data_IF_747276683463
#
_entry.id   IF_747276683463
#
_cell.length_a   1.000
_cell.length_b   1.000
_cell.length_c   1.000
_cell.angle_alpha   90.00
_cell.angle_beta   90.00
_cell.angle_gamma   90.00
#
_symmetry.space_group_name_H-M   'P 1'
#
loop_
_entity.id
_entity.type
_entity.pdbx_description
1 polymer ?
#
# COMPACT_ATOMS: atom_id res chain seq x y z
N UNK A 1 -40.14 20.68 16.88
CA UNK A 1 -39.90 20.03 17.83
C UNK A 1 -38.59 19.21 16.51
N UNK A 2 -37.83 19.44 17.24
CA UNK A 2 -36.46 18.75 16.23
C UNK A 2 -37.13 17.23 16.04
N UNK A 3 -37.26 16.56 14.97
CA UNK A 3 -37.80 15.12 15.09
C UNK A 3 -35.84 13.92 14.58
N UNK A 4 -36.24 13.08 16.24
CA UNK A 4 -35.44 12.19 16.07
C UNK A 4 -35.10 11.61 14.92
N UNK A 5 -35.78 11.90 13.94
CA UNK A 5 -35.92 11.16 12.22
C UNK A 5 -34.38 11.26 11.64
N UNK A 6 -33.49 12.53 11.86
CA UNK A 6 -32.32 12.62 11.39
C UNK A 6 -31.54 11.75 11.85
N UNK A 7 -31.48 11.35 13.58
CA UNK A 7 -30.50 10.67 14.74
C UNK A 7 -30.84 9.20 13.70
N UNK A 8 -32.30 8.63 13.69
CA UNK A 8 -32.20 7.20 13.17
C UNK A 8 -31.82 6.72 11.63
N UNK A 9 -31.86 8.07 10.60
CA UNK A 9 -31.35 8.28 9.55
C UNK A 9 -29.98 7.56 9.48
N UNK A 10 -29.28 8.45 10.31
CA UNK A 10 -28.26 8.35 10.80
C UNK A 10 -27.63 6.96 11.41
N UNK A 11 -28.16 6.91 11.83
CA UNK A 11 -27.75 4.95 12.58
C UNK A 11 -27.92 3.81 11.38
N UNK A 12 -28.91 4.09 10.54
CA UNK A 12 -29.34 3.24 9.53
C UNK A 12 -28.35 3.31 8.02
N UNK A 13 -27.84 4.46 8.03
CA UNK A 13 -26.59 4.67 7.33
C UNK A 13 -25.56 4.11 7.61
N UNK A 14 -25.04 4.38 8.96
CA UNK A 14 -24.40 3.95 9.59
C UNK A 14 -23.92 2.36 9.58
N UNK A 15 -24.94 1.47 9.96
CA UNK A 15 -25.35 0.11 9.87
C UNK A 15 -25.48 -0.26 8.37
N UNK A 16 -25.83 0.11 7.34
CA UNK A 16 -26.61 -0.63 6.47
C UNK A 16 -26.16 0.45 4.91
N UNK A 17 -25.32 1.41 5.27
CA UNK A 17 -24.98 2.14 3.90
C UNK A 17 -23.83 1.38 3.33
N UNK A 18 -23.77 1.16 2.42
CA UNK A 18 -22.71 1.13 1.67
C UNK A 18 -21.93 2.14 1.22
N UNK A 19 -20.53 2.69 1.33
CA UNK A 19 -19.51 3.63 0.91
C UNK A 19 -19.56 3.36 -0.24
N UNK A 20 -19.53 4.88 -1.26
CA UNK A 20 -19.22 4.24 -2.50
C UNK A 20 -18.66 6.13 -2.81
N UNK A 21 -17.36 6.01 -3.66
CA UNK A 21 -16.68 6.87 -4.08
C UNK A 21 -17.50 8.18 -4.82
N UNK A 22 -17.50 8.97 -4.29
CA UNK A 22 -18.35 10.38 -5.17
C UNK A 22 -18.02 10.67 -6.42
N UNK A 23 -16.86 10.32 -6.84
CA UNK A 23 -16.35 10.16 -8.08
C UNK A 23 -16.78 9.26 -8.98
N UNK A 24 -16.28 7.89 -8.55
CA UNK A 24 -16.25 6.92 -9.74
C UNK A 24 -17.47 6.19 -9.67
N UNK A 25 -18.51 6.34 -8.09
CA UNK A 25 -19.71 5.32 -7.97
C UNK A 25 -19.27 3.37 -7.24
N UNK A 26 -17.80 3.53 -7.79
CA UNK A 26 -17.85 2.21 -6.74
C UNK A 26 -17.30 1.79 -5.48
N UNK A 27 -17.78 0.91 -4.96
CA UNK A 27 -18.16 0.87 -3.70
C UNK A 27 -16.87 0.79 -3.19
N UNK A 28 -16.88 1.63 -1.95
CA UNK A 28 -15.43 1.52 -1.45
C UNK A 28 -15.52 0.11 -0.07
N UNK A 29 -14.58 -0.96 -1.06
CA UNK A 29 -14.24 -2.06 -0.19
C UNK A 29 -13.15 -2.47 0.27
N UNK A 30 -13.01 -2.66 1.65
CA UNK A 30 -11.63 -2.78 2.43
C UNK A 30 -11.00 -4.30 1.67
N UNK A 31 -10.12 -4.60 1.19
CA UNK A 31 -9.87 -5.58 0.54
C UNK A 31 -9.21 -6.78 1.64
N UNK A 32 -9.44 -7.93 1.57
CA UNK A 32 -9.07 -9.04 2.33
C UNK A 32 -7.49 -9.08 2.08
N UNK A 33 -6.72 -9.77 2.66
CA UNK A 33 -5.58 -10.53 2.81
C UNK A 33 -5.20 -11.07 1.67
N UNK A 34 -6.54 -12.60 1.50
CA UNK A 34 -6.36 -12.85 0.82
C UNK A 34 -6.97 -12.93 -0.55
N UNK A 35 -7.93 -12.00 -0.62
CA UNK A 35 -8.34 -11.22 -2.29
C UNK A 35 -7.25 -10.42 -2.66
N UNK A 36 -6.22 -9.93 -1.95
CA UNK A 36 -5.13 -9.25 -2.79
C UNK A 36 -4.07 -10.11 -3.02
N UNK A 37 -4.05 -11.09 -2.42
CA UNK A 37 -3.03 -12.29 -3.12
C UNK A 37 -3.85 -12.86 -3.81
N UNK A 38 -5.09 -13.28 -4.02
CA UNK A 38 -5.40 -13.34 -5.40
C UNK A 38 -4.96 -12.95 -6.44
N UNK A 39 -5.29 -11.62 -6.28
CA UNK A 39 -5.33 -10.56 -7.27
C UNK A 39 -3.43 -10.49 -7.51
N UNK A 40 -2.46 -11.00 -6.81
CA UNK A 40 -1.47 -10.57 -7.37
C UNK A 40 -1.28 -12.01 -7.83
N UNK A 41 -1.59 -13.10 -7.05
CA UNK A 41 -1.47 -14.53 -7.86
C UNK A 41 -2.17 -14.71 -9.25
N UNK A 42 -2.92 -13.99 -10.02
CA UNK A 42 -3.28 -13.96 -11.12
C UNK A 42 -2.20 -13.57 -12.14
N UNK A 43 -1.36 -12.78 -11.68
CA UNK A 43 0.02 -12.48 -13.15
C UNK A 43 0.54 -13.77 -12.97
N UNK A 44 1.01 -13.29 -13.95
CA UNK A 44 2.20 -14.38 -14.92
C UNK A 44 2.92 -15.30 -13.89
N UNK A 45 3.36 -16.59 -13.85
CA UNK A 45 4.44 -17.44 -13.27
C UNK A 45 5.76 -16.61 -13.83
N UNK A 46 6.53 -16.56 -12.49
CA UNK A 46 8.27 -16.31 -12.90
C UNK A 46 7.95 -14.39 -13.02
N UNK A 47 7.26 -13.39 -12.76
CA UNK A 47 6.55 -12.62 -12.81
C UNK A 47 7.42 -11.88 -10.79
N UNK A 48 8.22 -10.98 -11.55
CA UNK A 48 9.32 -10.33 -10.09
C UNK A 48 8.66 -9.20 -9.75
N UNK A 49 8.11 -9.43 -7.86
CA UNK A 49 7.29 -8.45 -7.39
C UNK A 49 8.33 -8.01 -6.13
N UNK A 50 8.18 -6.67 -6.14
CA UNK A 50 8.67 -5.42 -4.85
C UNK A 50 7.25 -5.13 -3.90
N UNK A 51 6.92 -5.93 -2.95
CA UNK A 51 6.06 -5.56 -2.17
C UNK A 51 6.53 -4.48 -1.09
N UNK A 52 5.56 -3.05 -1.42
CA UNK A 52 5.94 -1.94 -0.59
C UNK A 52 4.96 -1.33 0.21
N UNK A 53 5.58 -1.03 1.19
CA UNK A 53 4.80 -0.26 2.23
C UNK A 53 4.66 1.43 2.27
N UNK A 54 3.62 1.99 1.57
CA UNK A 54 3.88 3.74 1.58
C UNK A 54 3.70 4.16 2.84
N UNK A 55 5.00 4.46 3.63
CA UNK A 55 4.61 5.37 4.78
C UNK A 55 4.63 6.61 4.73
N UNK A 56 4.96 7.48 3.82
CA UNK A 56 4.69 8.62 3.51
C UNK A 56 4.32 9.11 2.07
N UNK A 57 3.38 9.52 2.24
CA UNK A 57 3.06 9.81 0.49
C UNK A 57 3.10 11.17 0.38
N UNK A 58 3.46 12.03 -0.64
CA UNK A 58 3.41 13.67 -0.96
C UNK A 58 3.19 14.42 -0.18
N UNK A 59 3.56 14.30 1.59
CA UNK A 59 4.21 14.82 2.10
C UNK A 59 5.23 15.82 2.42
N UNK A 60 5.38 16.78 3.16
CA UNK A 60 6.82 17.83 3.38
C UNK A 60 7.15 17.08 5.00
N UNK A 61 8.31 16.72 4.87
CA UNK A 61 8.70 16.63 6.57
C UNK A 61 10.36 16.21 6.33
N UNK A 62 11.41 16.45 7.43
CA UNK A 62 11.95 15.56 7.95
C UNK A 62 11.86 14.58 8.17
N UNK A 63 12.32 13.77 7.38
CA UNK A 63 12.23 12.11 7.81
C UNK A 63 13.17 11.19 8.09
N UNK A 64 13.66 12.48 9.20
CA UNK A 64 15.05 11.57 9.55
C UNK A 64 14.91 10.64 10.70
N UNK A 65 13.78 10.77 11.56
CA UNK A 65 13.67 10.10 13.34
C UNK A 65 12.72 8.56 12.09
N UNK A 66 12.06 8.64 11.44
CA UNK A 66 11.17 7.45 10.39
C UNK A 66 12.30 6.67 10.38
N UNK A 67 12.91 7.22 9.02
CA UNK A 67 14.03 6.38 9.13
C UNK A 67 15.30 5.75 10.00
N UNK A 68 15.75 6.39 10.78
CA UNK A 68 16.07 5.49 11.88
C UNK A 68 15.51 4.72 12.62
N UNK A 69 13.67 4.96 12.49
CA UNK A 69 13.01 3.62 13.37
C UNK A 69 12.82 2.54 12.34
N UNK A 70 13.07 3.03 11.31
CA UNK A 70 12.93 1.86 10.31
C UNK A 70 14.40 0.59 10.19
N UNK A 71 14.99 1.60 9.87
CA UNK A 71 16.22 0.36 10.18
C UNK A 71 16.70 -0.02 11.10
N UNK A 72 16.37 0.54 12.67
CA UNK A 72 15.75 -0.38 14.37
C UNK A 72 15.21 -1.63 14.13
N UNK A 73 14.04 -1.44 12.77
CA UNK A 73 13.03 -2.68 12.86
C UNK A 73 14.07 -3.53 11.99
N UNK A 74 14.90 -3.35 11.32
CA UNK A 74 15.63 -4.44 10.51
C UNK A 74 15.62 -4.06 8.86
N UNK A 75 14.95 -3.25 8.41
CA UNK A 75 14.28 -3.25 7.21
C UNK A 75 15.61 -2.63 6.44
N UNK A 76 16.09 -2.93 5.22
CA UNK A 76 17.44 -2.41 4.75
C UNK A 76 16.90 -1.27 3.19
N UNK A 77 15.81 -1.83 2.39
CA UNK A 77 15.89 -0.84 1.66
C UNK A 77 14.32 -0.20 1.94
N UNK A 78 14.21 0.95 1.29
CA UNK A 78 13.08 2.12 1.24
C UNK A 78 13.44 2.71 -0.81
N UNK A 79 12.48 2.78 -1.14
CA UNK A 79 11.53 3.51 -1.99
C UNK A 79 11.49 5.21 -2.05
N UNK A 80 12.15 5.83 -2.31
CA UNK A 80 12.31 7.51 -2.21
C UNK A 80 11.77 8.57 -3.20
N UNK A 81 10.48 8.61 -3.94
CA UNK A 81 10.56 9.46 -4.92
C UNK A 81 10.70 8.59 -5.95
N UNK A 82 9.99 7.25 -5.89
CA UNK A 82 10.58 6.50 -7.02
C UNK A 82 11.67 6.09 -6.89
N UNK A 83 12.77 5.93 -7.19
CA UNK A 83 13.98 5.50 -6.89
C UNK A 83 14.32 4.86 -5.29
N UNK A 84 14.44 3.26 -5.65
CA UNK A 84 15.22 2.30 -4.49
C UNK A 84 16.64 2.79 -4.19
N UNK A 85 16.79 3.02 -2.65
CA UNK A 85 17.92 3.67 -1.64
C UNK A 85 18.30 2.47 -0.77
N UNK A 86 19.20 2.08 -0.27
CA UNK A 86 19.53 0.87 0.19
C UNK A 86 19.63 2.28 1.77
N UNK A 87 18.74 2.34 3.11
CA UNK A 87 18.64 2.73 4.54
C UNK A 87 19.87 3.45 4.97
N UNK A 88 20.66 3.05 4.65
CA UNK A 88 22.68 3.55 5.11
C UNK A 88 23.15 5.09 3.86
N UNK A 89 22.40 4.78 2.87
CA UNK A 89 22.67 5.34 1.39
C UNK A 89 21.97 6.29 0.85
N UNK A 90 20.86 6.75 1.91
CA UNK A 90 19.57 7.52 1.34
C UNK A 90 19.97 9.25 0.87
N UNK A 91 19.80 9.81 0.54
CA UNK A 91 20.35 11.60 -0.39
C UNK A 91 19.62 12.44 0.88
N UNK A 92 20.11 12.97 1.20
CA UNK A 92 19.46 14.17 2.18
C UNK A 92 18.18 14.53 1.23
N UNK A 93 17.15 14.43 2.55
CA UNK A 93 15.69 14.71 2.16
C UNK A 93 15.62 16.07 2.28
N UNK A 94 14.88 16.68 1.67
CA UNK A 94 14.48 18.46 1.48
C UNK A 94 12.93 18.54 2.22
N UNK A 95 13.40 18.98 3.61
CA UNK A 95 12.01 19.59 4.29
C UNK A 95 10.58 20.17 3.88
N UNK A 96 11.24 21.32 2.41
CA UNK A 96 10.09 21.80 1.47
C UNK A 96 9.62 20.79 0.71
N UNK A 97 9.80 20.15 0.11
CA UNK A 97 9.48 19.58 -0.97
C UNK A 97 8.02 18.21 -0.28
N UNK A 98 7.37 18.34 -1.48
CA UNK A 98 6.78 16.85 -1.22
C UNK A 98 7.44 15.54 -1.54
N UNK A 99 7.75 14.38 -0.42
CA UNK A 99 8.00 12.54 -0.97
C UNK A 99 7.24 11.95 -0.33
N UNK A 100 7.68 10.68 -1.10
CA UNK A 100 6.84 9.92 -0.76
C UNK A 100 8.02 8.65 -0.61
N UNK A 101 8.10 8.06 0.60
CA UNK A 101 8.59 6.79 0.72
C UNK A 101 7.66 5.77 1.18
N UNK A 102 8.19 4.95 0.75
CA UNK A 102 7.77 3.42 0.72
C UNK A 102 8.92 2.50 1.18
N UNK A 103 8.50 1.67 2.19
CA UNK A 103 9.54 0.63 2.54
C UNK A 103 9.32 -0.96 1.50
N UNK A 104 10.57 -1.06 1.28
CA UNK A 104 10.65 -2.48 0.48
C UNK A 104 10.29 -3.42 1.78
N UNK A 105 9.44 -4.13 1.76
CA UNK A 105 8.91 -5.05 2.78
C UNK A 105 9.88 -6.54 2.19
N UNK A 106 9.35 -7.07 0.97
CA UNK A 106 9.49 -8.07 0.21
C UNK A 106 9.90 -7.88 -1.08
N UNK A 107 10.28 -9.09 -1.61
CA UNK A 107 11.04 -9.39 -3.58
C UNK A 107 10.56 -11.01 -3.56
N UNK A 108 9.42 -11.02 -4.20
CA UNK A 108 8.94 -11.63 -4.47
C UNK A 108 8.83 -12.16 -5.92
N UNK A 109 8.82 -13.60 -6.19
CA UNK A 109 9.12 -14.11 -7.87
C UNK A 109 7.46 -14.95 -7.34
N UNK A 110 6.41 -14.61 -8.61
CA UNK A 110 5.41 -15.55 -8.78
C UNK A 110 5.59 -17.34 -8.63
N UNK A 111 4.95 -17.75 -7.94
CA UNK A 111 5.41 -19.38 -8.29
C UNK A 111 3.99 -20.25 -7.29
N UNK A 112 3.60 -21.52 -7.80
CA UNK A 112 2.78 -22.39 -6.92
C UNK A 112 3.37 -22.11 -4.95
N UNK A 113 3.94 -21.96 -4.74
CA UNK A 113 4.57 -21.87 -3.22
C UNK A 113 4.85 -20.48 -2.87
N UNK A 114 3.99 -19.26 -3.91
CA UNK A 114 4.85 -17.89 -3.67
C UNK A 114 3.34 -17.12 -2.64
N UNK A 115 2.13 -18.01 -2.35
CA UNK A 115 0.74 -17.29 -1.70
C UNK A 115 0.97 -17.14 -0.28
N UNK A 116 1.51 -18.06 0.66
CA UNK A 116 1.54 -18.62 1.78
C UNK A 116 2.94 -16.97 2.39
N UNK A 117 3.40 -17.10 1.70
CA UNK A 117 4.41 -15.79 2.02
C UNK A 117 4.21 -14.68 1.34
N UNK A 118 3.38 -14.60 0.15
CA UNK A 118 2.70 -13.14 -0.10
C UNK A 118 1.83 -12.82 1.14
N UNK A 119 1.14 -13.50 1.68
CA UNK A 119 -0.16 -13.29 2.72
C UNK A 119 0.74 -12.49 3.75
N UNK A 120 1.62 -13.44 4.59
CA UNK A 120 2.58 -12.55 5.31
C UNK A 120 3.10 -11.73 5.40
N UNK A 121 3.65 -11.30 4.03
CA UNK A 121 4.31 -9.82 3.43
C UNK A 121 3.33 -8.63 3.40
N UNK A 122 2.36 -9.13 3.11
CA UNK A 122 0.58 -8.21 3.02
C UNK A 122 0.79 -7.96 4.07
N UNK A 123 0.56 -8.60 5.12
CA UNK A 123 -0.37 -8.42 6.92
C UNK A 123 0.85 -7.58 7.14
N UNK A 124 2.36 -7.54 7.10
CA UNK A 124 3.48 -6.59 7.56
C UNK A 124 3.68 -5.22 6.86
N UNK A 125 3.33 -5.27 5.75
CA UNK A 125 2.98 -3.80 5.04
C UNK A 125 1.86 -3.44 5.41
N UNK A 126 0.76 -4.15 5.51
CA UNK A 126 -0.23 -3.26 5.68
C UNK A 126 -0.15 -2.46 7.25
N UNK A 127 0.90 -3.19 8.29
CA UNK A 127 0.99 -2.75 9.68
C UNK A 127 1.62 -1.84 9.53
N UNK A 128 2.68 -1.52 8.69
CA UNK A 128 3.59 -0.56 8.28
C UNK A 128 2.77 1.00 8.58
N UNK A 129 2.08 0.42 7.04
CA UNK A 129 1.90 1.51 6.01
C UNK A 129 0.22 1.89 6.13
N UNK A 130 -0.51 1.80 7.92
CA UNK A 130 -1.96 2.03 8.60
C UNK A 130 -3.08 1.53 7.18
N UNK A 131 -2.49 -0.18 6.90
CA UNK A 131 -3.70 -0.30 5.96
C UNK A 131 -3.52 -0.36 4.40
N UNK A 132 -2.54 0.25 3.80
CA UNK A 132 -2.04 0.62 2.65
C UNK A 132 -0.97 -0.26 2.35
N UNK A 133 -0.67 -1.12 1.25
CA UNK A 133 -0.16 -1.79 0.46
C UNK A 133 0.55 -1.25 -0.87
N UNK A 134 1.34 -1.29 -1.75
CA UNK A 134 1.67 -0.97 -3.05
C UNK A 134 2.56 -2.76 -3.60
N UNK A 135 2.12 -3.02 -4.94
CA UNK A 135 3.00 -4.05 -5.65
C UNK A 135 3.27 -3.66 -6.93
N UNK A 136 4.93 -3.06 -7.29
CA UNK A 136 5.80 -3.06 -8.11
C UNK A 136 5.92 -3.96 -9.24
N UNK A 137 5.46 -4.38 -10.08
CA UNK A 137 5.37 -5.67 -10.82
C UNK A 137 6.97 -4.79 -11.97
N UNK A 138 8.36 -5.50 -11.47
CA UNK A 138 9.31 -6.17 -12.02
C UNK A 138 9.36 -5.91 -13.75
N UNK A 139 9.86 -4.89 -14.54
CA UNK A 139 9.76 -5.24 -15.97
C UNK A 139 10.80 -6.87 -15.90
N UNK A 140 10.13 -7.38 -17.07
CA UNK A 140 10.88 -8.55 -17.27
C UNK A 140 11.85 -8.68 -18.38
N UNK A 141 12.20 -9.25 -18.98
CA UNK A 141 12.36 -9.24 -20.47
C UNK A 141 11.65 -9.37 -21.69
N UNK A 142 11.53 -7.69 -21.72
CA UNK A 142 10.34 -7.74 -22.77
C UNK A 142 9.32 -6.73 -22.63
N UNK A 143 8.85 -6.88 -21.46
CA UNK A 143 7.68 -5.64 -20.90
C UNK A 143 8.18 -4.29 -20.70
N UNK A 144 7.59 -2.90 -21.22
CA UNK A 144 8.09 -1.70 -20.77
C UNK A 144 6.77 -1.44 -19.89
N UNK A 145 7.55 -0.77 -18.84
CA UNK A 145 6.62 0.04 -17.33
C UNK A 145 6.24 -1.07 -16.70
N UNK A 146 6.50 -0.81 -15.26
CA UNK A 146 6.69 -1.66 -13.99
C UNK A 146 4.95 -0.90 -13.45
N UNK A 147 4.10 -1.95 -13.49
CA UNK A 147 2.82 -1.95 -13.45
C UNK A 147 2.69 -1.80 -11.66
N UNK A 148 1.87 -0.24 -11.16
CA UNK A 148 1.74 -0.50 -9.93
C UNK A 148 0.40 -0.79 -9.23
N UNK A 149 0.26 -1.81 -9.16
CA UNK A 149 -0.81 -1.98 -7.95
C UNK A 149 -1.20 -1.77 -6.71
N UNK A 150 -2.19 -0.93 -6.38
CA UNK A 150 -2.05 -0.37 -4.81
C UNK A 150 -3.49 -1.21 -4.45
N UNK A 151 -3.33 -1.19 -3.03
CA UNK A 151 -3.98 -2.53 -2.44
C UNK A 151 -4.45 -1.40 -0.96
N UNK A 152 -5.66 -1.69 -0.43
CA UNK A 152 -5.74 -0.94 1.14
C UNK A 152 -6.96 -2.09 1.66
N UNK A 153 -6.35 -1.99 2.59
CA UNK A 153 -7.67 -3.18 3.72
C UNK A 153 -8.48 -1.90 4.21
N UNK A 154 -8.67 -0.71 4.17
CA UNK A 154 -9.18 0.60 4.27
C UNK A 154 -10.06 0.51 3.62
N UNK A 155 -11.70 1.24 3.38
CA UNK A 155 -12.66 1.70 2.94
C UNK A 155 -11.76 2.97 2.08
N UNK A 156 -11.27 2.71 0.81
CA UNK A 156 -10.45 3.60 0.12
C UNK A 156 -11.07 3.46 -1.56
N UNK A 157 -10.84 4.23 -2.11
CA UNK A 157 -10.87 4.30 -3.47
C UNK A 157 -9.77 3.45 -3.89
N UNK A 158 -10.09 3.13 -4.89
CA UNK A 158 -9.60 1.95 -5.85
C UNK A 158 -8.62 2.24 -7.33
N UNK A 159 -9.14 3.83 -7.10
CA UNK A 159 -8.75 4.54 -8.72
C UNK A 159 -8.49 5.89 -8.29
#
# INVERSE_FOLDING_TARGET
TVTEIYDYLRLLYARVGEPCCPEHGSALNASTVSEMVDRVMALPEGTRLLLLAPVVQERKGEYQQLLGGLQSQGYVRVRVDGTVFELDEIPTIDKKRKHTIEVVVDRVVIGPDSAQRLAESFETALALADGLAVIEVLPGDGQTSGEELVFSARFACPD
#
